data_IF_280829736629
#
_entry.id   IF_280829736629
#
_cell.length_a   1.000
_cell.length_b   1.000
_cell.length_c   1.000
_cell.angle_alpha   90.00
_cell.angle_beta   90.00
_cell.angle_gamma   90.00
#
_symmetry.space_group_name_H-M   'P 1'
#
loop_
_entity.id
_entity.type
_entity.pdbx_description
1 polymer ?
#
# COMPACT_ATOMS: atom_id res chain seq x y z
N UNK A 1 17.87 5.20 -18.18
CA UNK A 1 17.93 6.65 -17.89
C UNK A 1 17.11 6.82 -16.66
N UNK A 2 17.88 6.98 -15.21
CA UNK A 2 17.57 6.87 -14.07
C UNK A 2 17.19 8.11 -13.90
N UNK A 3 16.11 8.86 -13.47
CA UNK A 3 15.56 9.80 -13.02
C UNK A 3 16.50 9.84 -11.74
N UNK A 4 16.70 11.20 -11.50
CA UNK A 4 17.66 11.46 -10.07
C UNK A 4 16.56 12.01 -8.97
N UNK A 5 17.43 12.19 -8.17
CA UNK A 5 16.37 12.84 -6.56
C UNK A 5 15.70 13.99 -7.45
N UNK A 6 16.30 15.28 -7.77
CA UNK A 6 15.81 16.03 -8.33
C UNK A 6 14.62 15.67 -9.35
N UNK A 7 14.85 15.11 -10.46
CA UNK A 7 13.52 14.41 -10.99
C UNK A 7 12.66 13.91 -10.25
N UNK A 8 13.02 13.35 -9.28
CA UNK A 8 11.61 13.24 -8.18
C UNK A 8 10.95 14.31 -7.74
N UNK A 9 11.78 14.69 -7.03
CA UNK A 9 10.95 16.11 -6.50
C UNK A 9 9.92 17.06 -7.56
N UNK A 10 10.70 16.70 -8.85
CA UNK A 10 9.83 17.31 -9.75
C UNK A 10 8.04 16.66 -10.13
N UNK A 11 8.36 15.27 -10.11
CA UNK A 11 6.73 14.38 -9.91
C UNK A 11 6.20 14.79 -8.46
N UNK A 12 6.55 15.59 -7.47
CA UNK A 12 5.87 15.97 -6.69
C UNK A 12 5.21 16.87 -6.99
N UNK A 13 3.87 17.11 -7.31
CA UNK A 13 3.41 18.29 -7.53
C UNK A 13 2.82 18.58 -5.99
N UNK A 14 3.48 19.65 -5.00
CA UNK A 14 2.67 20.44 -3.96
C UNK A 14 3.57 19.11 -2.77
N UNK A 15 5.08 19.89 -2.80
CA UNK A 15 5.91 19.81 -1.54
C UNK A 15 5.41 20.68 -0.21
N UNK A 16 4.60 21.52 -0.21
CA UNK A 16 3.56 21.58 1.18
C UNK A 16 2.16 21.69 1.58
N UNK A 17 1.61 20.51 0.92
CA UNK A 17 0.20 20.53 0.86
C UNK A 17 -0.25 19.41 1.44
N UNK A 18 0.02 18.03 1.09
CA UNK A 18 -0.49 17.07 1.69
C UNK A 18 -0.74 16.94 3.60
N UNK A 19 -1.95 18.01 3.61
CA UNK A 19 -2.05 18.62 5.02
C UNK A 19 -3.28 17.39 4.92
N UNK A 20 -3.28 16.32 5.67
CA UNK A 20 -4.49 15.49 5.96
C UNK A 20 -5.64 16.49 6.25
N UNK A 21 -6.80 16.67 6.00
CA UNK A 21 -8.11 16.93 6.40
C UNK A 21 -8.25 18.03 7.28
N UNK A 22 -7.80 19.20 6.73
CA UNK A 22 -7.92 20.57 6.67
C UNK A 22 -9.12 20.58 5.76
N UNK A 23 -10.03 21.59 7.01
CA UNK A 23 -11.56 21.01 6.37
C UNK A 23 -12.00 22.22 5.23
N UNK A 24 -11.32 22.78 4.23
CA UNK A 24 -11.49 23.57 3.00
C UNK A 24 -11.66 22.04 1.95
N UNK A 25 -12.69 22.08 1.78
CA UNK A 25 -12.94 21.15 0.35
C UNK A 25 -11.62 20.00 -0.33
N UNK A 26 -12.12 18.98 0.13
CA UNK A 26 -10.96 18.00 0.04
C UNK A 26 -10.80 17.84 -1.37
N UNK A 27 -9.59 18.20 -2.39
CA UNK A 27 -8.96 17.75 -3.30
C UNK A 27 -9.09 16.32 -3.77
N UNK A 28 -9.62 15.75 -5.00
CA UNK A 28 -9.51 14.03 -5.29
C UNK A 28 -8.15 14.42 -5.71
N UNK A 29 -7.30 13.48 -5.14
CA UNK A 29 -6.25 13.03 -5.08
C UNK A 29 -5.64 11.60 -6.11
N UNK A 30 -4.84 11.01 -7.10
CA UNK A 30 -4.40 9.98 -7.15
C UNK A 30 -3.43 9.75 -6.84
N UNK A 31 -2.93 9.04 -6.07
CA UNK A 31 -1.64 8.49 -5.40
C UNK A 31 -0.67 7.09 -5.85
N UNK A 32 0.60 7.40 -6.27
CA UNK A 32 0.98 5.92 -6.37
C UNK A 32 2.10 5.67 -5.83
N UNK A 33 2.56 4.47 -5.42
CA UNK A 33 3.43 4.27 -4.60
C UNK A 33 4.37 3.96 -5.91
N UNK A 34 5.46 4.07 -6.05
CA UNK A 34 6.46 3.38 -6.82
C UNK A 34 7.92 3.33 -6.40
N UNK A 35 8.60 2.63 -7.21
CA UNK A 35 10.12 2.39 -6.99
C UNK A 35 10.60 2.86 -8.02
N UNK A 36 11.75 3.68 -8.12
CA UNK A 36 12.21 4.21 -8.93
C UNK A 36 13.26 3.46 -9.73
N UNK A 37 13.82 2.65 -9.45
CA UNK A 37 14.93 1.39 -10.28
C UNK A 37 14.60 0.37 -10.81
N UNK A 38 12.85 0.32 -11.20
CA UNK A 38 12.48 -0.77 -11.91
C UNK A 38 12.43 -0.28 -13.14
N UNK A 39 12.34 -1.60 -13.93
CA UNK A 39 12.31 -1.34 -15.44
C UNK A 39 11.12 -0.39 -15.93
N UNK A 40 9.75 -0.60 -14.95
CA UNK A 40 8.57 -0.17 -15.59
C UNK A 40 8.40 1.62 -15.75
N UNK A 41 8.82 2.11 -14.50
CA UNK A 41 9.42 3.38 -14.10
C UNK A 41 9.03 4.76 -15.21
N UNK A 42 9.14 4.41 -16.52
CA UNK A 42 9.29 4.95 -17.63
C UNK A 42 8.14 4.95 -18.02
N UNK A 43 7.42 3.73 -18.46
CA UNK A 43 5.71 3.72 -19.03
C UNK A 43 4.87 4.49 -17.66
N UNK A 44 5.21 4.13 -16.58
CA UNK A 44 4.40 4.88 -15.53
C UNK A 44 3.81 6.46 -15.32
N UNK A 45 5.81 6.92 -16.09
CA UNK A 45 5.79 8.25 -15.63
C UNK A 45 4.76 9.03 -16.95
N UNK A 46 5.15 8.40 -18.07
CA UNK A 46 4.18 8.82 -19.86
C UNK A 46 2.83 8.83 -19.05
N UNK A 47 2.22 7.63 -18.51
CA UNK A 47 0.87 7.17 -18.52
C UNK A 47 0.40 8.41 -17.42
N UNK A 48 1.41 9.00 -16.18
CA UNK A 48 0.81 9.53 -15.36
C UNK A 48 0.72 11.23 -15.87
N UNK A 49 1.45 11.43 -16.63
CA UNK A 49 1.20 12.80 -17.15
C UNK A 49 0.66 12.80 -18.32
N UNK A 50 -0.25 11.42 -18.66
CA UNK A 50 -1.25 12.29 -19.90
C UNK A 50 -2.78 12.08 -18.68
N UNK A 51 -2.57 11.50 -17.70
CA UNK A 51 -3.70 11.70 -16.91
C UNK A 51 -3.72 12.52 -16.20
N UNK A 52 -2.57 13.87 -15.84
CA UNK A 52 -2.69 14.94 -15.22
C UNK A 52 -3.17 15.85 -16.20
N UNK A 53 -2.79 15.51 -17.29
CA UNK A 53 -3.28 16.39 -18.86
C UNK A 53 -4.74 16.66 -18.68
N UNK A 54 -4.96 15.14 -18.89
CA UNK A 54 -6.79 14.90 -18.73
C UNK A 54 -7.24 15.15 -17.93
N UNK A 55 -6.80 14.90 -16.27
CA UNK A 55 -7.52 15.82 -15.36
C UNK A 55 -7.57 17.26 -15.15
N UNK A 56 -6.61 18.06 -16.01
CA UNK A 56 -6.82 19.33 -15.97
C UNK A 56 -6.60 20.07 -14.20
N UNK A 57 -6.40 19.57 -13.38
CA UNK A 57 -5.94 19.82 -11.72
C UNK A 57 -7.45 19.62 -10.94
N UNK A 58 -8.18 18.57 -11.53
CA UNK A 58 -9.72 18.47 -11.08
C UNK A 58 -9.39 17.48 -10.21
N UNK A 59 -8.24 16.45 -10.53
CA UNK A 59 -7.84 15.47 -9.75
C UNK A 59 -6.32 15.68 -9.80
N UNK A 60 -5.61 15.56 -8.03
CA UNK A 60 -4.49 15.64 -8.15
C UNK A 60 -3.63 14.73 -8.33
N UNK A 61 -2.49 14.43 -8.87
CA UNK A 61 -1.53 13.44 -9.01
C UNK A 61 -0.78 13.13 -8.59
N UNK A 62 0.18 12.44 -7.75
CA UNK A 62 1.37 12.55 -6.79
C UNK A 62 1.70 10.91 -7.13
N UNK A 63 3.23 11.49 -6.97
CA UNK A 63 4.06 9.79 -7.53
C UNK A 63 4.93 9.69 -5.98
N UNK A 64 4.71 8.46 -5.23
CA UNK A 64 5.77 8.62 -3.62
C UNK A 64 6.86 7.14 -4.15
N UNK A 65 7.85 8.07 -4.18
CA UNK A 65 8.68 6.51 -4.18
C UNK A 65 9.06 5.91 -2.73
N UNK A 66 8.79 4.69 -3.05
CA UNK A 66 8.48 3.58 -1.33
C UNK A 66 9.66 3.54 -0.71
N UNK A 67 10.91 3.83 -1.14
CA UNK A 67 11.73 3.72 -0.23
C UNK A 67 12.75 4.93 0.46
N UNK A 68 11.86 6.20 -0.06
CA UNK A 68 12.33 7.07 0.69
C UNK A 68 11.46 8.10 1.28
N UNK A 69 9.86 7.88 1.01
CA UNK A 69 9.10 7.71 1.75
C UNK A 69 8.35 7.15 2.31
N UNK A 70 9.13 6.04 3.54
CA UNK A 70 8.95 5.13 4.27
C UNK A 70 8.06 5.54 4.73
N UNK A 71 7.56 6.92 5.82
CA UNK A 71 6.61 6.63 6.72
C UNK A 71 5.07 6.85 6.10
N UNK A 72 5.22 7.52 4.62
CA UNK A 72 3.64 7.47 4.26
C UNK A 72 3.39 6.45 3.61
N UNK A 73 4.40 5.41 3.21
CA UNK A 73 4.15 4.17 2.78
C UNK A 73 3.64 3.19 3.95
N UNK A 74 4.64 3.19 4.94
CA UNK A 74 4.06 2.69 5.98
C UNK A 74 2.50 2.63 6.56
N UNK A 75 1.91 4.14 6.36
CA UNK A 75 0.40 4.63 6.68
C UNK A 75 -0.12 3.95 5.64
N UNK A 76 0.15 4.16 4.82
CA UNK A 76 -1.05 3.45 3.53
C UNK A 76 -0.74 1.84 3.68
N UNK A 77 -0.12 1.40 4.39
CA UNK A 77 0.67 -0.19 4.52
C UNK A 77 0.65 -0.67 3.04
N UNK A 78 1.69 0.06 2.54
CA UNK A 78 2.19 -0.46 1.16
C UNK A 78 3.42 -0.97 1.54
N UNK A 79 3.77 -2.15 1.28
CA UNK A 79 4.45 -3.08 1.64
C UNK A 79 5.26 -4.16 -0.15
N UNK A 80 4.70 -3.50 -0.97
CA UNK A 80 5.23 -4.10 -2.00
C UNK A 80 4.71 -2.76 -3.07
N UNK A 81 5.51 -2.57 -3.91
CA UNK A 81 5.37 -1.51 -5.23
C UNK A 81 5.68 -2.23 -6.65
N UNK A 82 4.31 -1.86 -7.41
CA UNK A 82 3.71 -0.10 -7.58
C UNK A 82 2.18 -0.56 -6.60
N UNK A 83 1.74 0.48 -6.31
CA UNK A 83 0.40 0.47 -5.32
C UNK A 83 -0.22 2.06 -6.07
N UNK A 84 -1.30 1.75 -6.44
CA UNK A 84 -2.21 3.00 -6.05
C UNK A 84 -3.50 3.13 -5.36
N UNK A 85 -3.63 4.26 -5.37
CA UNK A 85 -4.91 5.03 -4.34
C UNK A 85 -5.83 5.98 -4.74
N UNK A 86 -6.96 6.28 -4.82
CA UNK A 86 -7.51 7.06 -5.78
C UNK A 86 -8.03 7.40 -3.97
N UNK A 87 -7.95 9.10 -3.75
CA UNK A 87 -9.25 9.50 -2.32
C UNK A 87 -9.95 10.25 -3.00
N UNK A 88 -10.70 9.63 -2.20
CA UNK A 88 -12.17 10.92 -2.85
C UNK A 88 -12.60 12.18 -2.08
N UNK A 89 -13.32 13.17 -2.67
CA UNK A 89 -13.65 13.94 -1.39
C UNK A 89 -14.18 14.26 -0.11
N UNK A 90 -14.85 12.77 0.13
CA UNK A 90 -14.80 12.57 1.83
C UNK A 90 -13.21 11.74 2.24
N UNK A 91 -12.10 12.17 1.40
CA UNK A 91 -10.81 11.57 2.44
C UNK A 91 -10.96 10.10 2.40
N UNK A 92 -11.53 9.46 1.63
CA UNK A 92 -11.40 7.93 1.49
C UNK A 92 -10.73 7.32 0.46
N UNK A 93 -9.63 6.67 0.69
CA UNK A 93 -8.53 5.97 -0.10
C UNK A 93 -9.32 4.82 -0.76
N UNK A 94 -9.66 4.77 -1.81
CA UNK A 94 -10.16 3.41 -2.68
C UNK A 94 -8.81 2.76 -3.50
N UNK A 95 -8.85 1.25 -3.18
CA UNK A 95 -7.28 0.87 -4.05
C UNK A 95 -7.65 1.00 -5.37
N UNK A 96 -6.60 1.32 -6.38
CA UNK A 96 -6.49 1.41 -7.17
C UNK A 96 -5.89 0.20 -8.18
N UNK A 97 -6.29 -0.70 -8.84
CA UNK A 97 -5.68 -1.97 -8.83
C UNK A 97 -4.89 -1.94 -10.15
N UNK A 98 -5.03 -1.57 -11.36
CA UNK A 98 -3.69 -1.80 -12.37
C UNK A 98 -2.30 -1.11 -11.76
N UNK A 99 -1.60 -2.04 -11.99
CA UNK A 99 0.24 -1.86 -11.97
C UNK A 99 0.61 -0.82 -12.36
N UNK A 100 0.08 -0.29 -13.31
CA UNK A 100 0.51 0.68 -14.49
C UNK A 100 -0.43 1.04 -14.79
N UNK A 101 -1.08 2.45 -14.74
CA UNK A 101 -1.98 3.03 -15.12
C UNK A 101 -2.88 3.12 -16.59
N UNK A 102 -3.55 2.47 -17.15
CA UNK A 102 -3.72 3.22 -18.56
C UNK A 102 -4.86 4.33 -18.64
N UNK A 103 -4.69 5.33 -19.39
CA UNK A 103 -5.07 6.65 -19.29
C UNK A 103 -6.79 6.43 -19.84
N UNK A 104 -6.94 5.27 -20.83
CA UNK A 104 -8.77 4.96 -21.08
C UNK A 104 -9.58 4.07 -19.85
N UNK A 105 -8.91 3.72 -19.46
CA UNK A 105 -9.32 3.05 -18.24
C UNK A 105 -9.55 3.62 -17.11
N UNK A 106 -8.77 3.96 -17.16
CA UNK A 106 -8.33 5.05 -15.55
C UNK A 106 -9.20 5.99 -15.32
N UNK A 107 -9.66 6.70 -16.53
CA UNK A 107 -10.67 7.54 -16.83
C UNK A 107 -11.93 7.15 -16.99
N UNK A 108 -12.24 6.11 -17.44
CA UNK A 108 -13.60 5.58 -17.08
C UNK A 108 -13.84 4.95 -15.70
N UNK A 109 -12.92 4.22 -15.13
CA UNK A 109 -13.08 3.65 -13.99
C UNK A 109 -13.26 5.09 -12.46
N UNK A 110 -13.01 6.15 -12.80
CA UNK A 110 -12.68 7.40 -12.23
C UNK A 110 -14.22 8.03 -12.52
N UNK A 111 -14.74 8.32 -13.70
CA UNK A 111 -16.00 9.13 -14.00
C UNK A 111 -17.11 8.19 -14.18
N UNK A 112 -17.23 6.52 -14.18
CA UNK A 112 -18.03 5.98 -14.02
C UNK A 112 -18.13 5.42 -12.27
N UNK A 113 -17.37 5.87 -11.45
CA UNK A 113 -17.15 5.87 -9.91
C UNK A 113 -17.26 4.50 -9.64
N UNK A 114 -16.57 3.39 -10.31
CA UNK A 114 -16.12 1.97 -10.07
C UNK A 114 -15.32 2.07 -8.86
N UNK A 115 -14.48 2.62 -8.45
CA UNK A 115 -13.84 2.98 -7.70
C UNK A 115 -14.53 2.95 -6.28
N UNK A 116 -15.76 3.40 -6.38
CA UNK A 116 -17.05 3.17 -5.29
C UNK A 116 -17.09 1.43 -4.72
N UNK A 117 -16.52 0.47 -5.78
CA UNK A 117 -16.84 -1.34 -5.39
C UNK A 117 -15.67 -1.60 -5.36
N UNK A 118 -14.27 -0.54 -4.91
CA UNK A 118 -13.03 -1.03 -4.57
C UNK A 118 -13.38 -2.19 -3.18
N UNK A 119 -12.80 -3.30 -3.45
CA UNK A 119 -12.80 -4.09 -2.22
C UNK A 119 -12.11 -3.78 -0.96
N UNK A 120 -11.20 -2.89 -1.14
CA UNK A 120 -10.54 -2.23 0.46
C UNK A 120 -10.80 -0.30 -0.20
N UNK A 121 -11.60 -0.36 0.97
CA UNK A 121 -11.32 1.33 1.35
C UNK A 121 -11.08 1.75 2.46
N UNK A 122 -10.12 2.97 2.56
CA UNK A 122 -10.09 3.18 4.52
C UNK A 122 -9.79 4.83 4.06
N UNK A 123 -10.08 5.62 5.74
CA UNK A 123 -9.90 6.75 5.54
C UNK A 123 -8.30 6.80 5.37
N UNK A 124 -8.24 7.72 4.11
CA UNK A 124 -6.72 8.63 4.22
C UNK A 124 -5.68 8.50 5.35
N UNK A 125 -5.11 7.93 5.97
CA UNK A 125 -4.28 7.96 7.16
C UNK A 125 -3.64 9.35 6.76
N UNK A 126 -3.79 10.22 8.46
CA UNK A 126 -2.83 11.32 8.89
C UNK A 126 -1.00 10.68 8.58
N UNK A 127 -0.49 11.91 8.57
CA UNK A 127 1.33 11.54 9.15
C UNK A 127 0.99 10.48 10.60
N UNK A 128 1.40 9.31 10.29
CA UNK A 128 1.94 8.64 11.97
C UNK A 128 2.31 9.28 12.62
N UNK A 129 1.81 9.57 14.13
CA UNK A 129 2.67 9.76 15.54
C UNK A 129 3.42 8.35 15.65
N UNK A 130 4.68 8.80 16.63
CA UNK A 130 5.91 8.06 16.60
C UNK A 130 5.56 6.87 16.72
N UNK A 131 4.64 6.61 18.16
CA UNK A 131 4.50 5.68 18.74
C UNK A 131 3.51 4.18 17.46
N UNK A 132 2.64 5.01 16.44
CA UNK A 132 1.78 4.31 15.19
C UNK A 132 3.02 3.69 14.48
N UNK A 133 3.98 4.68 13.98
CA UNK A 133 5.25 4.38 13.23
C UNK A 133 6.29 3.20 13.47
N UNK A 134 6.10 2.91 15.14
CA UNK A 134 6.71 1.84 15.60
C UNK A 134 5.88 0.64 15.63
N UNK A 135 4.93 0.60 15.64
CA UNK A 135 4.00 -0.37 15.51
C UNK A 135 3.43 -0.53 13.71
N UNK A 136 3.89 0.32 12.86
CA UNK A 136 3.62 -0.14 11.47
C UNK A 136 5.17 -0.85 11.19
N UNK A 137 6.60 -0.74 11.86
CA UNK A 137 7.43 -1.22 11.10
C UNK A 137 7.47 -2.28 11.86
N UNK A 138 6.91 -2.94 13.08
CA UNK A 138 6.70 -3.78 13.99
C UNK A 138 5.86 -5.18 13.07
N UNK A 139 4.69 -4.29 12.17
CA UNK A 139 4.10 -5.20 11.08
C UNK A 139 4.44 -5.36 10.37
N UNK A 140 5.54 -4.71 9.99
CA UNK A 140 6.31 -4.90 8.31
C UNK A 140 7.13 -6.33 8.36
N UNK A 141 8.03 -6.08 9.66
CA UNK A 141 8.62 -6.79 9.98
C UNK A 141 8.39 -8.78 10.04
N UNK A 142 6.93 -8.25 11.17
CA UNK A 142 5.92 -10.20 10.71
C UNK A 142 5.82 -10.03 9.86
N UNK A 143 5.49 -9.39 8.73
CA UNK A 143 5.18 -10.11 8.04
C UNK A 143 6.29 -10.77 7.12
N UNK A 144 7.56 -10.08 7.28
CA UNK A 144 8.35 -10.08 6.29
C UNK A 144 8.44 -11.60 6.65
N UNK A 145 9.08 -11.98 8.31
CA UNK A 145 9.20 -13.26 8.63
C UNK A 145 7.79 -14.36 8.26
N UNK A 146 6.81 -13.86 8.36
CA UNK A 146 5.58 -14.87 7.99
C UNK A 146 6.28 -15.55 6.39
N UNK A 147 6.25 -14.36 5.78
CA UNK A 147 6.51 -14.88 4.27
C UNK A 147 7.90 -15.47 3.93
N UNK A 148 8.58 -15.35 4.23
CA UNK A 148 9.93 -16.05 4.83
C UNK A 148 9.67 -16.82 5.21
N UNK A 149 9.32 -17.59 6.30
CA UNK A 149 9.14 -18.40 7.19
C UNK A 149 8.16 -19.77 7.26
N UNK A 150 6.96 -19.31 7.27
CA UNK A 150 5.65 -19.78 7.40
C UNK A 150 4.41 -19.81 6.38
N UNK A 151 4.58 -18.98 5.33
CA UNK A 151 3.66 -19.01 4.05
C UNK A 151 3.74 -20.34 3.54
N UNK A 152 5.03 -20.97 3.06
CA UNK A 152 4.74 -22.04 1.81
C UNK A 152 3.48 -23.32 2.68
N UNK A 153 4.41 -23.40 4.33
CA UNK A 153 3.53 -24.89 4.93
C UNK A 153 2.27 -24.44 5.24
N UNK A 154 1.47 -23.29 5.37
CA UNK A 154 0.32 -22.54 6.44
C UNK A 154 -0.84 -22.82 4.76
N UNK A 155 -0.22 -21.57 3.70
CA UNK A 155 -1.22 -21.10 2.69
C UNK A 155 -1.95 -22.34 1.97
N UNK A 156 -1.59 -24.05 1.82
CA UNK A 156 -2.41 -24.88 1.60
C UNK A 156 -3.45 -25.16 2.34
N UNK A 157 -3.34 -25.01 3.47
CA UNK A 157 -4.07 -25.23 4.98
C UNK A 157 -5.02 -24.10 4.29
N UNK A 158 -4.54 -22.92 4.48
CA UNK A 158 -6.18 -21.91 4.78
C UNK A 158 -6.70 -21.43 3.06
N UNK A 159 -5.89 -22.02 2.03
CA UNK A 159 -6.64 -21.95 0.75
C UNK A 159 -7.91 -23.14 1.23
N UNK A 160 -7.84 -23.81 1.29
CA UNK A 160 -8.85 -24.92 2.23
C UNK A 160 -10.23 -24.72 2.71
N UNK A 161 -9.54 -24.39 3.68
CA UNK A 161 -10.64 -23.33 4.70
C UNK A 161 -10.86 -21.45 3.94
N UNK A 162 -10.78 -21.43 2.52
CA UNK A 162 -10.73 -20.35 2.19
C UNK A 162 -10.21 -18.72 2.54
N UNK A 163 -9.27 -19.49 3.96
CA UNK A 163 -8.42 -18.10 4.55
C UNK A 163 -7.16 -17.62 3.70
N UNK A 164 -6.57 -17.35 3.27
CA UNK A 164 -5.46 -16.89 2.67
C UNK A 164 -4.62 -15.23 3.82
N UNK A 165 -3.12 -15.62 3.97
CA UNK A 165 -3.24 -14.68 4.95
C UNK A 165 -2.47 -13.77 3.74
N UNK A 166 -1.31 -14.05 2.46
CA UNK A 166 -1.08 -13.13 1.97
C UNK A 166 -2.14 -12.63 0.76
N UNK A 167 -3.37 -13.12 0.62
CA UNK A 167 -4.05 -12.50 -0.57
C UNK A 167 -5.27 -12.29 0.35
N UNK A 168 -5.13 -11.87 1.43
CA UNK A 168 -6.37 -10.93 2.45
C UNK A 168 -5.22 -9.60 3.00
N UNK A 169 -3.98 -10.06 2.87
CA UNK A 169 -2.86 -8.87 3.25
C UNK A 169 -2.65 -7.89 2.12
N UNK A 170 -1.94 -8.57 1.01
CA UNK A 170 -2.02 -8.24 -0.34
C UNK A 170 -3.01 -7.65 -1.23
N UNK A 171 -3.51 -6.18 -0.98
CA UNK A 171 -5.01 -6.14 -1.68
C UNK A 171 -5.26 -6.93 -3.40
N UNK A 172 -3.81 -7.39 -4.19
CA UNK A 172 -3.82 -8.12 -5.47
C UNK A 172 -4.79 -9.09 -5.76
N UNK A 173 -4.86 -9.63 -4.58
CA UNK A 173 -5.25 -10.87 -4.90
C UNK A 173 -6.73 -10.80 -4.94
N UNK A 174 -7.55 -9.89 -5.02
CA UNK A 174 -8.24 -9.21 -5.28
C UNK A 174 -9.61 -10.40 -5.70
N UNK A 175 -9.54 -11.63 -6.61
CA UNK A 175 -10.66 -12.76 -6.71
C UNK A 175 -10.81 -13.64 -5.84
N UNK A 176 -9.90 -13.29 -4.32
CA UNK A 176 -10.58 -14.28 -3.02
C UNK A 176 -11.30 -13.58 -1.72
N UNK A 177 -11.05 -12.59 -2.40
CA UNK A 177 -11.61 -11.31 -1.14
C UNK A 177 -13.07 -11.37 -0.48
N UNK A 178 -14.15 -11.73 -1.90
CA UNK A 178 -15.33 -11.79 -1.56
C UNK A 178 -15.89 -12.82 -0.45
N UNK A 179 -14.89 -13.30 -0.11
CA UNK A 179 -15.48 -14.61 0.90
C UNK A 179 -15.76 -15.01 2.61
N UNK A 180 -15.05 -14.19 2.98
CA UNK A 180 -14.93 -14.07 5.07
C UNK A 180 -15.02 -12.69 5.44
N UNK A 181 -15.15 -13.63 6.87
CA UNK A 181 -15.21 -12.38 8.36
C UNK A 181 -13.71 -11.72 8.48
N UNK A 182 -13.22 -11.17 7.18
CA UNK A 182 -12.14 -10.59 6.90
C UNK A 182 -11.17 -9.97 7.76
N UNK A 183 -11.64 -8.97 9.26
CA UNK A 183 -11.08 -8.52 9.80
C UNK A 183 -10.57 -9.12 11.31
N UNK A 184 -11.53 -9.84 11.56
CA UNK A 184 -11.58 -11.07 13.07
C UNK A 184 -9.91 -11.76 12.07
N UNK A 185 -9.92 -12.79 11.67
CA UNK A 185 -9.31 -13.27 10.47
C UNK A 185 -8.08 -13.23 10.56
N UNK A 186 -7.57 -11.46 10.08
CA UNK A 186 -6.11 -10.53 9.95
C UNK A 186 -5.35 -10.65 11.32
N UNK A 187 -6.06 -10.12 12.50
CA UNK A 187 -5.87 -9.78 13.69
C UNK A 187 -5.20 -11.48 14.30
N UNK A 188 -6.28 -12.70 13.88
CA UNK A 188 -5.67 -13.86 14.53
C UNK A 188 -4.41 -14.95 13.60
N UNK A 189 -4.32 -14.38 12.26
CA UNK A 189 -2.88 -15.03 12.42
C UNK A 189 -2.14 -14.09 12.36
N UNK A 190 -1.98 -12.79 12.32
CA UNK A 190 -1.10 -11.41 12.83
C UNK A 190 -0.82 -11.89 14.46
N UNK A 191 -1.24 -12.56 15.53
CA UNK A 191 -1.47 -12.65 16.39
C UNK A 191 -0.23 -13.98 16.57
N UNK A 192 -1.16 -15.00 15.96
CA UNK A 192 -0.33 -16.40 15.89
C UNK A 192 1.17 -16.12 15.32
N UNK A 193 1.47 -15.20 13.72
CA UNK A 193 2.91 -14.91 13.45
C UNK A 193 3.76 -14.28 14.46
N UNK A 194 3.08 -13.45 14.99
CA UNK A 194 3.86 -12.58 15.84
C UNK A 194 4.32 -13.27 17.10
N UNK A 195 3.53 -14.82 17.91
CA UNK A 195 4.08 -15.35 18.89
C UNK A 195 4.58 -15.88 18.46
N UNK A 196 4.85 -16.82 17.39
CA UNK A 196 6.11 -17.61 16.68
C UNK A 196 7.39 -16.72 17.01
N UNK A 197 6.94 -15.57 16.01
CA UNK A 197 8.32 -14.92 15.87
C UNK A 197 9.34 -14.36 17.20
N UNK A 198 8.37 -14.13 18.46
CA UNK A 198 8.92 -13.99 19.65
C UNK A 198 9.11 -15.44 20.10
N UNK A 199 8.40 -16.49 20.26
CA UNK A 199 9.03 -17.51 20.59
C UNK A 199 10.48 -18.31 19.97
N UNK A 200 10.81 -17.69 19.04
CA UNK A 200 12.31 -17.93 18.07
C UNK A 200 13.25 -16.76 18.24
N UNK A 201 12.36 -15.76 18.31
CA UNK A 201 13.80 -14.69 18.77
C UNK A 201 14.18 -15.05 20.35
N UNK A 202 13.57 -15.61 21.52
CA UNK A 202 13.73 -16.06 22.75
C UNK A 202 14.76 -17.40 22.60
N UNK A 203 14.63 -18.14 21.68
CA UNK A 203 15.19 -19.12 21.17
C UNK A 203 16.41 -19.24 20.53
N UNK A 204 16.69 -18.28 20.09
CA UNK A 204 17.79 -17.84 19.65
C UNK A 204 18.36 -16.95 20.25
N UNK A 205 17.84 -16.27 21.12
CA UNK A 205 18.61 -15.39 22.18
C UNK A 205 19.58 -16.44 23.29
N UNK A 206 18.45 -17.04 23.94
CA UNK A 206 19.06 -18.53 24.39
C UNK A 206 20.27 -19.60 24.17
N UNK A 207 20.19 -19.97 23.03
CA UNK A 207 20.78 -20.69 22.04
C UNK A 207 22.10 -20.17 22.00
N UNK A 208 22.00 -18.63 21.40
CA UNK A 208 23.82 -18.31 21.35
C UNK A 208 24.61 -18.11 22.33
N UNK A 209 26.46 -18.53 21.69
CA UNK A 209 26.69 -19.41 22.41
C UNK A 209 26.96 -17.92 23.32
N UNK A 210 27.14 -18.35 24.61
CA UNK A 210 27.57 -17.18 25.32
C UNK A 210 29.25 -16.67 24.91
N UNK A 211 29.38 -15.51 24.14
CA UNK A 211 30.83 -14.94 23.98
C UNK A 211 31.42 -14.10 25.24
#
# INVERSE_FOLDING_TARGET
MFLDAEEYEKLIYDGSGFIGAGESKMQQWMIFFVEHDKSWTPMFSSALQDLAHKFGGDIQIAVVNSRVEEELTLAYEVYQSPRGFFIDKEGVAHVFTPVVPELNKTVEWIENREFKHSPLRFKAPPLQNKAKLYWSYVKKEVRTWYKANLRDKVEHYLRKVKFSYIVDMDPMDFKEINNLNTKTDRQLIFILAGVWWIIESIWDLLSAPAQ
#
